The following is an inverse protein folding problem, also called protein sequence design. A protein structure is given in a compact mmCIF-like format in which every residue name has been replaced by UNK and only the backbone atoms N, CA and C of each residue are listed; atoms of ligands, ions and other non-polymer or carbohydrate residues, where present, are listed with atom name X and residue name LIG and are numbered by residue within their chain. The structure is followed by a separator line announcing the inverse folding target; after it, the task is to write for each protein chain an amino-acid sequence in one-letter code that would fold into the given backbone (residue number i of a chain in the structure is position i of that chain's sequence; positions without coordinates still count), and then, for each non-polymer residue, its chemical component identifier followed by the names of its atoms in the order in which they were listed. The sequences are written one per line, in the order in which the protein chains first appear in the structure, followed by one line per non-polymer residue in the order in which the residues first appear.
data_IF_036683679736
#
_entry.id   IF_036683679736
#
_cell.length_a   1.000
_cell.length_b   1.000
_cell.length_c   1.000
_cell.angle_alpha   90.00
_cell.angle_beta   90.00
_cell.angle_gamma   90.00
#
_symmetry.space_group_name_H-M   'P 1'
#
loop_
_entity.id
_entity.type
_entity.pdbx_description
1 polymer ?
2 non-polymer ?
3 non-polymer ?
4 non-polymer ?
5 water ?
#
# COMPACT_ATOMS: atom_id res chain seq x y z
N UNK A 20 -17.34 20.54 -19.16
CA UNK A 20 -15.95 20.42 -19.58
C UNK A 20 -14.97 21.02 -18.54
N UNK A 21 -14.75 20.29 -17.41
CA UNK A 21 -13.85 20.69 -16.33
C UNK A 21 -12.38 20.42 -16.68
N UNK A 22 -11.50 21.36 -16.30
CA UNK A 22 -10.06 21.31 -16.56
C UNK A 22 -9.25 21.79 -15.34
N UNK A 23 -7.89 21.70 -15.43
CA UNK A 23 -6.95 22.18 -14.40
C UNK A 23 -5.56 22.42 -14.96
N UNK A 24 -4.88 23.43 -14.41
CA UNK A 24 -3.54 23.82 -14.80
C UNK A 24 -2.56 23.44 -13.69
N UNK A 25 -1.45 22.80 -14.06
CA UNK A 25 -0.45 22.39 -13.10
C UNK A 25 0.91 22.70 -13.74
N UNK A 26 1.65 23.65 -13.14
CA UNK A 26 2.96 24.15 -13.60
C UNK A 26 2.86 24.63 -15.07
N UNK A 27 1.80 25.39 -15.36
CA UNK A 27 1.50 25.93 -16.68
C UNK A 27 1.02 24.95 -17.74
N UNK A 28 0.69 23.69 -17.35
CA UNK A 28 0.24 22.66 -18.28
C UNK A 28 -1.24 22.33 -18.05
N UNK A 29 -2.06 22.41 -19.12
CA UNK A 29 -3.51 22.18 -19.07
C UNK A 29 -3.87 20.68 -19.19
N UNK A 30 -4.70 20.20 -18.25
CA UNK A 30 -5.17 18.84 -18.17
C UNK A 30 -6.68 18.80 -18.16
N UNK A 31 -7.25 18.10 -19.11
CA UNK A 31 -8.70 17.94 -19.19
C UNK A 31 -9.09 16.69 -18.41
N UNK A 32 -10.14 16.81 -17.59
CA UNK A 32 -10.61 15.72 -16.74
C UNK A 32 -11.33 14.65 -17.55
N UNK A 33 -10.83 13.41 -17.49
CA UNK A 33 -11.49 12.29 -18.14
C UNK A 33 -12.60 11.84 -17.17
N UNK A 34 -12.26 11.56 -15.90
CA UNK A 34 -13.19 11.17 -14.83
C UNK A 34 -12.55 11.21 -13.41
N UNK A 35 -13.39 11.12 -12.37
CA UNK A 35 -12.97 11.09 -10.99
C UNK A 35 -12.98 9.65 -10.46
N UNK A 36 -11.90 9.27 -9.76
CA UNK A 36 -11.75 7.95 -9.15
C UNK A 36 -12.15 8.03 -7.65
N UNK A 37 -11.35 8.77 -6.88
CA UNK A 37 -11.53 8.92 -5.44
C UNK A 37 -11.91 10.31 -4.99
N UNK A 38 -12.51 10.37 -3.80
CA UNK A 38 -13.01 11.61 -3.22
C UNK A 38 -13.05 11.50 -1.70
N UNK A 39 -13.16 12.65 -1.04
CA UNK A 39 -13.25 12.70 0.41
C UNK A 39 -11.90 12.92 1.08
N UNK A 40 -11.94 13.42 2.31
CA UNK A 40 -10.73 13.75 3.03
C UNK A 40 -10.14 15.04 2.49
N UNK A 41 -10.94 15.76 1.70
CA UNK A 41 -10.51 17.01 1.08
C UNK A 41 -9.64 16.72 -0.14
N UNK A 42 -9.56 15.45 -0.50
CA UNK A 42 -8.72 15.01 -1.60
C UNK A 42 -9.53 14.32 -2.69
N UNK A 43 -9.27 14.70 -3.93
CA UNK A 43 -9.95 14.13 -5.08
C UNK A 43 -8.91 13.55 -6.04
N UNK A 44 -9.18 12.38 -6.59
CA UNK A 44 -8.26 11.75 -7.54
C UNK A 44 -8.97 11.72 -8.90
N UNK A 45 -8.29 12.18 -9.95
CA UNK A 45 -8.84 12.24 -11.29
C UNK A 45 -7.96 11.58 -12.33
N UNK A 46 -8.58 10.96 -13.34
CA UNK A 46 -7.89 10.49 -14.54
C UNK A 46 -7.96 11.71 -15.45
N UNK A 47 -6.80 12.19 -15.93
CA UNK A 47 -6.76 13.40 -16.77
C UNK A 47 -5.96 13.17 -18.04
N UNK A 48 -6.03 14.12 -18.97
CA UNK A 48 -5.32 14.02 -20.24
C UNK A 48 -4.64 15.32 -20.50
N UNK A 49 -3.41 15.28 -20.98
CA UNK A 49 -2.70 16.52 -21.28
C UNK A 49 -3.10 17.06 -22.68
N UNK A 50 -2.37 18.08 -23.19
CA UNK A 50 -2.57 18.69 -24.50
C UNK A 50 -2.45 17.67 -25.64
N UNK A 51 -1.59 16.64 -25.46
CA UNK A 51 -1.31 15.56 -26.43
C UNK A 51 -2.19 14.30 -26.21
N UNK A 52 -3.25 14.45 -25.37
CA UNK A 52 -4.25 13.44 -24.99
C UNK A 52 -3.64 12.20 -24.28
N UNK A 53 -2.53 12.40 -23.53
CA UNK A 53 -1.86 11.36 -22.74
C UNK A 53 -2.48 11.33 -21.35
N UNK A 54 -2.73 10.11 -20.81
CA UNK A 54 -3.34 9.92 -19.50
C UNK A 54 -2.33 10.08 -18.35
N UNK A 55 -2.82 10.65 -17.26
CA UNK A 55 -2.13 10.91 -16.01
C UNK A 55 -3.20 10.86 -14.93
N UNK A 56 -2.81 10.70 -13.68
CA UNK A 56 -3.76 10.77 -12.58
C UNK A 56 -3.40 11.99 -11.76
N UNK A 57 -4.37 12.88 -11.51
CA UNK A 57 -4.13 14.08 -10.72
C UNK A 57 -4.80 13.96 -9.35
N UNK A 58 -4.00 14.07 -8.27
CA UNK A 58 -4.50 14.14 -6.90
C UNK A 58 -4.59 15.62 -6.50
N UNK A 59 -5.79 16.04 -6.11
CA UNK A 59 -6.07 17.38 -5.65
C UNK A 59 -6.32 17.32 -4.17
N UNK A 60 -5.62 18.15 -3.39
CA UNK A 60 -5.82 18.28 -1.94
C UNK A 60 -6.20 19.70 -1.66
N UNK A 61 -7.30 19.90 -0.93
CA UNK A 61 -7.74 21.24 -0.52
C UNK A 61 -7.13 21.50 0.85
N UNK A 62 -6.49 22.66 1.03
CA UNK A 62 -5.82 22.97 2.29
C UNK A 62 -6.53 24.04 3.10
N UNK A 63 -7.70 24.52 2.62
CA UNK A 63 -8.51 25.59 3.23
C UNK A 63 -8.78 25.43 4.74
N UNK A 64 -9.11 24.19 5.20
CA UNK A 64 -9.39 23.91 6.61
C UNK A 64 -8.36 22.95 7.30
N UNK A 65 -7.18 22.74 6.66
CA UNK A 65 -6.10 21.88 7.15
C UNK A 65 -5.16 22.60 8.11
N UNK A 66 -4.89 21.96 9.27
CA UNK A 66 -4.01 22.45 10.34
C UNK A 66 -2.53 22.28 10.00
N UNK A 67 -1.63 22.95 10.76
CA UNK A 67 -0.18 22.90 10.56
C UNK A 67 0.43 21.48 10.52
N UNK A 68 0.05 20.59 11.47
CA UNK A 68 0.56 19.21 11.51
C UNK A 68 0.16 18.47 10.24
N UNK A 69 -1.10 18.67 9.77
CA UNK A 69 -1.67 18.09 8.55
C UNK A 69 -0.87 18.57 7.32
N UNK A 70 -0.62 19.90 7.22
CA UNK A 70 0.14 20.49 6.11
C UNK A 70 1.54 19.89 6.04
N UNK A 71 2.24 19.80 7.18
CA UNK A 71 3.58 19.24 7.27
C UNK A 71 3.59 17.74 6.93
N UNK A 72 2.47 17.04 7.20
CA UNK A 72 2.28 15.62 6.87
C UNK A 72 2.18 15.43 5.36
N UNK A 73 1.51 16.39 4.71
CA UNK A 73 1.33 16.45 3.26
C UNK A 73 2.62 16.85 2.54
N UNK A 74 3.41 17.77 3.14
CA UNK A 74 4.70 18.23 2.65
C UNK A 74 5.76 17.14 2.77
N UNK A 75 5.68 16.33 3.85
CA UNK A 75 6.61 15.24 4.09
C UNK A 75 6.39 14.11 3.10
N UNK A 76 5.13 13.72 2.88
CA UNK A 76 4.73 12.68 1.93
C UNK A 76 5.19 13.02 0.49
N UNK A 77 4.97 14.26 0.01
CA UNK A 77 5.40 14.76 -1.32
C UNK A 77 6.93 14.72 -1.46
N UNK A 78 7.68 15.19 -0.43
CA UNK A 78 9.16 15.21 -0.42
C UNK A 78 9.75 13.82 -0.57
N UNK A 79 9.16 12.83 0.16
CA UNK A 79 9.60 11.43 0.13
C UNK A 79 9.22 10.78 -1.17
N UNK A 80 7.98 10.98 -1.65
CA UNK A 80 7.49 10.46 -2.92
C UNK A 80 8.37 10.94 -4.08
N UNK A 81 8.75 12.21 -4.08
CA UNK A 81 9.59 12.78 -5.12
C UNK A 81 11.05 12.29 -5.06
N UNK A 82 11.58 12.08 -3.86
CA UNK A 82 12.93 11.59 -3.66
C UNK A 82 13.04 10.11 -4.02
N UNK A 83 12.05 9.32 -3.54
CA UNK A 83 12.05 7.86 -3.68
C UNK A 83 11.74 7.36 -5.07
N UNK A 84 11.31 8.25 -5.95
CA UNK A 84 11.01 7.92 -7.34
C UNK A 84 12.25 7.40 -8.05
N UNK A 85 13.42 8.02 -7.79
CA UNK A 85 14.70 7.65 -8.39
C UNK A 85 15.28 6.32 -7.88
N UNK A 86 14.73 5.78 -6.77
CA UNK A 86 15.25 4.58 -6.10
C UNK A 86 14.49 3.28 -6.43
N UNK A 87 13.23 3.39 -6.93
CA UNK A 87 12.43 2.23 -7.33
C UNK A 87 11.38 2.62 -8.33
N UNK A 88 11.02 1.69 -9.22
CA UNK A 88 9.94 1.90 -10.18
C UNK A 88 8.70 1.17 -9.66
N UNK A 89 8.75 0.74 -8.38
CA UNK A 89 7.64 0.08 -7.71
C UNK A 89 6.99 1.13 -6.85
N UNK A 90 7.43 2.37 -7.02
CA UNK A 90 6.89 3.51 -6.35
C UNK A 90 6.27 4.39 -7.43
N UNK A 91 5.00 4.77 -7.23
CA UNK A 91 4.24 5.61 -8.16
C UNK A 91 5.03 6.83 -8.67
N UNK A 92 4.96 7.10 -10.01
CA UNK A 92 5.65 8.26 -10.60
C UNK A 92 4.91 9.52 -10.25
N UNK A 93 5.65 10.51 -9.79
CA UNK A 93 5.17 11.85 -9.52
C UNK A 93 5.93 12.70 -10.52
N UNK A 94 5.22 13.18 -11.53
CA UNK A 94 5.79 13.95 -12.62
C UNK A 94 5.97 15.39 -12.27
N UNK A 95 4.96 15.95 -11.61
CA UNK A 95 4.92 17.34 -11.22
C UNK A 95 3.93 17.54 -10.10
N UNK A 96 4.02 18.70 -9.46
CA UNK A 96 3.10 19.09 -8.42
C UNK A 96 3.06 20.58 -8.24
N UNK A 97 1.91 21.09 -7.84
CA UNK A 97 1.67 22.49 -7.56
C UNK A 97 1.26 22.56 -6.10
N UNK A 98 1.96 23.38 -5.32
CA UNK A 98 1.59 23.51 -3.92
C UNK A 98 1.49 24.99 -3.56
N UNK A 99 0.27 25.41 -3.20
CA UNK A 99 0.00 26.76 -2.71
C UNK A 99 -0.47 26.65 -1.25
N UNK A 100 -1.03 27.73 -0.71
CA UNK A 100 -1.57 27.73 0.64
C UNK A 100 -2.99 27.16 0.64
N UNK A 101 -3.65 27.17 -0.53
CA UNK A 101 -5.03 26.70 -0.73
C UNK A 101 -5.16 25.28 -1.25
N UNK A 102 -4.17 24.80 -2.05
CA UNK A 102 -4.22 23.46 -2.66
C UNK A 102 -2.91 22.79 -2.95
N UNK A 103 -3.01 21.49 -3.23
CA UNK A 103 -1.97 20.64 -3.77
C UNK A 103 -2.57 20.04 -5.04
N UNK A 104 -1.76 19.99 -6.10
CA UNK A 104 -2.07 19.32 -7.35
C UNK A 104 -0.90 18.39 -7.61
N UNK A 105 -1.13 17.08 -7.60
CA UNK A 105 -0.07 16.10 -7.87
C UNK A 105 -0.33 15.40 -9.19
N UNK A 106 0.57 15.62 -10.18
CA UNK A 106 0.53 14.98 -11.50
C UNK A 106 1.30 13.66 -11.39
N UNK A 107 0.57 12.55 -11.36
CA UNK A 107 1.12 11.20 -11.19
C UNK A 107 0.81 10.30 -12.36
N UNK A 108 1.35 9.06 -12.34
CA UNK A 108 1.05 8.12 -13.41
C UNK A 108 -0.33 7.51 -13.14
N UNK A 109 -0.95 7.01 -14.22
CA UNK A 109 -2.25 6.37 -14.19
C UNK A 109 -2.11 4.85 -14.24
N UNK A 110 -2.83 4.19 -13.34
CA UNK A 110 -2.96 2.74 -13.26
C UNK A 110 -4.35 2.31 -13.67
N UNK A 111 -4.53 1.00 -13.93
CA UNK A 111 -5.81 0.43 -14.37
C UNK A 111 -6.77 0.21 -13.21
N UNK A 112 -6.24 -0.23 -12.05
CA UNK A 112 -7.01 -0.60 -10.86
C UNK A 112 -6.08 -0.74 -9.65
N UNK A 113 -6.61 -0.42 -8.45
CA UNK A 113 -5.87 -0.60 -7.20
C UNK A 113 -5.99 -2.10 -6.84
N UNK A 114 -5.07 -2.62 -6.01
CA UNK A 114 -5.06 -4.05 -5.68
C UNK A 114 -6.31 -4.52 -4.90
N UNK A 115 -6.95 -3.64 -4.08
CA UNK A 115 -8.14 -4.02 -3.31
C UNK A 115 -9.32 -4.36 -4.20
N UNK A 116 -9.63 -3.46 -5.18
CA UNK A 116 -10.70 -3.61 -6.16
C UNK A 116 -10.43 -4.80 -7.05
N UNK A 117 -9.14 -5.03 -7.37
CA UNK A 117 -8.69 -6.17 -8.16
C UNK A 117 -8.95 -7.50 -7.46
N UNK A 118 -8.49 -7.64 -6.20
CA UNK A 118 -8.65 -8.86 -5.39
C UNK A 118 -10.13 -9.17 -5.09
N UNK A 119 -10.95 -8.12 -4.87
CA UNK A 119 -12.37 -8.27 -4.61
C UNK A 119 -13.08 -8.87 -5.83
N UNK A 120 -12.73 -8.38 -7.05
CA UNK A 120 -13.29 -8.84 -8.32
C UNK A 120 -12.84 -10.27 -8.68
N UNK A 121 -11.51 -10.52 -8.75
CA UNK A 121 -10.91 -11.80 -9.11
C UNK A 121 -11.37 -12.97 -8.27
N UNK A 122 -11.81 -14.05 -8.94
CA UNK A 122 -12.26 -15.29 -8.31
C UNK A 122 -10.99 -16.13 -8.07
N UNK A 123 -10.33 -16.53 -9.17
CA UNK A 123 -9.07 -17.28 -9.16
C UNK A 123 -7.90 -16.29 -9.10
N UNK A 124 -6.80 -16.72 -8.49
CA UNK A 124 -5.56 -15.95 -8.36
C UNK A 124 -4.40 -16.85 -8.81
N UNK A 125 -3.84 -16.53 -9.99
CA UNK A 125 -2.74 -17.27 -10.61
C UNK A 125 -1.47 -17.23 -9.73
N UNK A 126 -0.91 -18.42 -9.35
CA UNK A 126 0.30 -18.44 -8.51
C UNK A 126 1.49 -17.61 -9.03
N UNK A 127 1.64 -17.51 -10.37
CA UNK A 127 2.68 -16.74 -11.04
C UNK A 127 2.47 -15.25 -10.84
N UNK A 128 1.23 -14.76 -11.06
CA UNK A 128 0.86 -13.35 -10.86
C UNK A 128 0.92 -12.98 -9.37
N UNK A 129 0.58 -13.92 -8.46
CA UNK A 129 0.63 -13.69 -7.03
C UNK A 129 2.09 -13.50 -6.59
N UNK A 130 3.00 -14.31 -7.15
CA UNK A 130 4.44 -14.27 -6.87
C UNK A 130 5.02 -12.95 -7.38
N UNK A 131 4.67 -12.57 -8.64
CA UNK A 131 5.13 -11.33 -9.26
C UNK A 131 4.69 -10.12 -8.46
N UNK A 132 3.44 -10.14 -7.96
CA UNK A 132 2.86 -9.09 -7.12
C UNK A 132 3.58 -8.98 -5.79
N UNK A 133 3.90 -10.15 -5.14
CA UNK A 133 4.63 -10.24 -3.87
C UNK A 133 6.00 -9.55 -3.99
N UNK A 134 6.76 -9.90 -5.05
CA UNK A 134 8.09 -9.34 -5.36
C UNK A 134 8.01 -7.83 -5.50
N UNK A 135 7.00 -7.32 -6.21
CA UNK A 135 6.72 -5.89 -6.44
C UNK A 135 6.53 -5.15 -5.14
N UNK A 136 5.65 -5.67 -4.25
CA UNK A 136 5.38 -5.11 -2.91
C UNK A 136 6.62 -5.08 -2.05
N UNK A 137 7.40 -6.18 -2.03
CA UNK A 137 8.62 -6.29 -1.23
C UNK A 137 9.62 -5.24 -1.62
N UNK A 138 9.83 -5.02 -2.94
CA UNK A 138 10.74 -4.02 -3.48
C UNK A 138 10.33 -2.60 -3.06
N UNK A 139 9.03 -2.27 -3.20
CA UNK A 139 8.46 -0.97 -2.82
C UNK A 139 8.63 -0.69 -1.33
N UNK A 140 8.16 -1.62 -0.48
CA UNK A 140 8.23 -1.52 0.99
C UNK A 140 9.69 -1.55 1.46
N UNK A 141 10.55 -2.29 0.77
CA UNK A 141 11.98 -2.35 1.05
C UNK A 141 12.63 -1.00 0.82
N UNK A 142 12.27 -0.32 -0.30
CA UNK A 142 12.79 1.01 -0.66
C UNK A 142 12.50 2.02 0.44
N UNK A 143 11.21 2.11 0.89
CA UNK A 143 10.78 3.07 1.92
C UNK A 143 11.48 2.80 3.24
N UNK A 144 11.74 1.53 3.55
CA UNK A 144 12.44 1.14 4.77
C UNK A 144 13.87 1.63 4.78
N UNK A 145 14.52 1.60 3.61
CA UNK A 145 15.91 2.03 3.44
C UNK A 145 16.09 3.50 3.70
N UNK A 146 15.02 4.29 3.57
CA UNK A 146 15.00 5.73 3.81
C UNK A 146 14.32 6.03 5.15
N UNK A 147 14.30 5.05 6.04
CA UNK A 147 13.74 5.18 7.38
C UNK A 147 12.23 5.31 7.50
N UNK A 148 11.47 5.01 6.41
CA UNK A 148 10.01 5.09 6.46
C UNK A 148 9.45 3.71 6.78
N UNK A 149 8.55 3.66 7.76
CA UNK A 149 7.78 2.46 8.12
C UNK A 149 6.32 2.89 7.86
N UNK A 150 5.67 2.34 6.80
CA UNK A 150 4.29 2.67 6.42
C UNK A 150 3.31 2.54 7.60
N UNK A 151 3.28 1.37 8.25
CA UNK A 151 2.48 1.00 9.44
C UNK A 151 0.95 0.95 9.18
N UNK A 152 0.49 1.10 7.91
CA UNK A 152 -0.93 0.98 7.57
C UNK A 152 -1.09 0.37 6.18
N UNK A 153 -0.35 -0.72 5.90
CA UNK A 153 -0.39 -1.37 4.59
C UNK A 153 -1.58 -2.25 4.41
N UNK A 154 -2.26 -2.06 3.29
CA UNK A 154 -3.43 -2.82 2.88
C UNK A 154 -3.41 -2.84 1.34
N UNK A 155 -4.20 -3.72 0.65
CA UNK A 155 -4.15 -3.74 -0.82
C UNK A 155 -4.43 -2.39 -1.49
N UNK A 156 -5.29 -1.56 -0.87
CA UNK A 156 -5.67 -0.25 -1.36
C UNK A 156 -4.46 0.69 -1.58
N UNK A 157 -3.32 0.41 -0.92
CA UNK A 157 -2.07 1.19 -1.00
C UNK A 157 -1.23 0.88 -2.24
N UNK A 158 -1.63 -0.14 -3.01
CA UNK A 158 -0.93 -0.60 -4.21
C UNK A 158 -1.80 -0.43 -5.46
N UNK A 159 -1.19 0.04 -6.53
CA UNK A 159 -1.86 0.26 -7.81
C UNK A 159 -1.24 -0.62 -8.90
N UNK A 160 -2.07 -1.30 -9.71
CA UNK A 160 -1.54 -2.09 -10.82
C UNK A 160 -1.37 -1.12 -11.97
N UNK A 161 -0.12 -0.95 -12.45
CA UNK A 161 0.23 -0.05 -13.54
C UNK A 161 0.96 -0.89 -14.57
N UNK A 162 0.18 -1.47 -15.51
CA UNK A 162 0.65 -2.35 -16.58
C UNK A 162 1.31 -3.61 -16.02
N UNK A 163 0.50 -4.45 -15.38
CA UNK A 163 0.88 -5.72 -14.77
C UNK A 163 1.95 -5.65 -13.69
N UNK A 164 2.20 -4.45 -13.15
CA UNK A 164 3.20 -4.22 -12.12
C UNK A 164 2.55 -3.48 -10.96
N UNK A 165 2.73 -3.96 -9.73
CA UNK A 165 2.20 -3.29 -8.55
C UNK A 165 3.14 -2.15 -8.17
N UNK A 166 2.55 -1.00 -7.86
CA UNK A 166 3.28 0.19 -7.42
C UNK A 166 2.69 0.72 -6.13
N UNK A 167 3.54 1.15 -5.19
CA UNK A 167 3.11 1.71 -3.92
C UNK A 167 2.73 3.20 -4.15
N UNK A 168 1.52 3.59 -3.71
CA UNK A 168 1.03 4.94 -3.96
C UNK A 168 1.11 5.86 -2.74
N UNK A 169 1.02 5.30 -1.52
CA UNK A 169 1.01 6.04 -0.25
C UNK A 169 2.17 5.57 0.65
N UNK A 170 2.68 6.43 1.56
CA UNK A 170 3.79 6.07 2.49
C UNK A 170 3.35 6.06 3.95
N UNK A 171 2.05 6.18 4.19
CA UNK A 171 1.46 6.23 5.53
C UNK A 171 1.67 7.58 6.23
N UNK A 172 2.55 8.47 5.67
CA UNK A 172 2.93 9.77 6.24
C UNK A 172 1.73 10.73 6.27
N UNK A 173 1.14 11.05 5.11
CA UNK A 173 -0.01 11.94 4.99
C UNK A 173 -1.29 11.22 5.45
N UNK A 174 -2.32 12.03 5.78
CA UNK A 174 -3.63 11.61 6.26
C UNK A 174 -4.62 11.34 5.13
N UNK A 189 -14.47 3.52 4.09
CA UNK A 189 -14.37 2.39 5.03
C UNK A 189 -12.93 1.99 5.27
N UNK A 190 -12.58 1.83 6.56
CA UNK A 190 -11.25 1.45 7.01
C UNK A 190 -11.22 0.15 7.77
N UNK A 191 -10.40 -0.79 7.29
CA UNK A 191 -10.19 -2.14 7.84
C UNK A 191 -9.20 -2.13 9.03
N UNK A 192 -9.21 -3.21 9.81
CA UNK A 192 -8.34 -3.41 10.98
C UNK A 192 -7.64 -4.79 10.87
N UNK A 193 -7.97 -5.53 9.80
CA UNK A 193 -7.49 -6.87 9.46
C UNK A 193 -6.00 -7.01 9.21
N UNK A 194 -5.31 -5.92 8.83
CA UNK A 194 -3.89 -5.91 8.48
C UNK A 194 -2.97 -5.38 9.58
N UNK A 195 -3.55 -4.98 10.73
CA UNK A 195 -2.87 -4.40 11.88
C UNK A 195 -1.89 -5.35 12.59
N UNK A 196 -0.62 -4.90 12.83
CA UNK A 196 0.36 -5.76 13.52
C UNK A 196 0.06 -5.89 15.02
N UNK A 197 0.45 -7.00 15.69
CA UNK A 197 0.16 -7.13 17.14
C UNK A 197 0.88 -6.09 17.99
N UNK A 198 2.07 -5.64 17.56
CA UNK A 198 2.88 -4.64 18.26
C UNK A 198 2.25 -3.22 18.21
N UNK A 199 1.41 -2.94 17.19
CA UNK A 199 0.69 -1.66 17.03
C UNK A 199 -0.36 -1.53 18.14
N UNK A 200 -1.09 -2.64 18.41
CA UNK A 200 -2.11 -2.76 19.45
C UNK A 200 -1.45 -2.68 20.84
N UNK A 201 -0.37 -3.48 21.06
CA UNK A 201 0.41 -3.55 22.30
C UNK A 201 0.97 -2.18 22.73
N UNK A 202 1.40 -1.34 21.76
CA UNK A 202 1.91 0.01 21.99
C UNK A 202 0.74 0.97 22.37
N UNK A 203 0.22 0.82 23.61
CA UNK A 203 -0.90 1.58 24.17
C UNK A 203 -0.80 1.66 25.69
N UNK A 215 7.74 0.82 19.45
CA UNK A 215 7.24 -0.54 19.20
C UNK A 215 7.01 -0.87 17.70
N UNK A 216 6.78 0.16 16.86
CA UNK A 216 6.60 0.02 15.40
C UNK A 216 7.99 0.03 14.74
N UNK A 217 8.27 -1.01 13.95
CA UNK A 217 9.52 -1.19 13.25
C UNK A 217 9.25 -1.66 11.82
N UNK A 218 10.28 -1.76 10.91
CA UNK A 218 10.03 -2.36 9.60
C UNK A 218 9.21 -3.65 9.66
N UNK A 219 9.37 -4.45 10.76
CA UNK A 219 8.67 -5.71 11.03
C UNK A 219 7.14 -5.59 11.05
N UNK A 220 6.61 -4.40 11.35
CA UNK A 220 5.18 -4.09 11.36
C UNK A 220 4.62 -4.22 9.97
N UNK A 221 5.37 -3.72 8.95
CA UNK A 221 5.01 -3.77 7.54
C UNK A 221 5.07 -5.19 6.99
N UNK A 222 5.90 -6.04 7.56
CA UNK A 222 6.04 -7.45 7.18
C UNK A 222 4.75 -8.18 7.57
N UNK A 223 4.19 -7.87 8.76
CA UNK A 223 2.95 -8.47 9.24
C UNK A 223 1.82 -8.13 8.26
N UNK A 224 1.67 -6.82 7.94
CA UNK A 224 0.67 -6.30 7.01
C UNK A 224 0.83 -6.89 5.61
N UNK A 225 2.08 -6.94 5.08
CA UNK A 225 2.38 -7.57 3.79
C UNK A 225 2.00 -9.08 3.80
N UNK A 226 2.25 -9.75 4.93
CA UNK A 226 1.89 -11.14 5.15
C UNK A 226 0.39 -11.39 5.05
N UNK A 227 -0.42 -10.46 5.59
CA UNK A 227 -1.87 -10.48 5.54
C UNK A 227 -2.37 -10.33 4.09
N UNK A 228 -1.66 -9.52 3.26
CA UNK A 228 -2.01 -9.30 1.83
C UNK A 228 -1.75 -10.60 1.05
N UNK A 229 -0.60 -11.26 1.32
CA UNK A 229 -0.26 -12.52 0.68
C UNK A 229 -1.17 -13.66 1.17
N UNK A 230 -1.57 -13.62 2.47
CA UNK A 230 -2.50 -14.58 3.08
C UNK A 230 -3.86 -14.47 2.38
N UNK A 231 -4.28 -13.24 2.06
CA UNK A 231 -5.52 -12.93 1.35
C UNK A 231 -5.43 -13.39 -0.11
N UNK A 232 -4.27 -13.21 -0.76
CA UNK A 232 -4.02 -13.65 -2.14
C UNK A 232 -3.89 -15.17 -2.23
N UNK A 233 -3.68 -15.86 -1.08
CA UNK A 233 -3.51 -17.32 -1.01
C UNK A 233 -4.78 -18.04 -0.58
N UNK A 234 -5.37 -17.62 0.54
CA UNK A 234 -6.53 -18.25 1.16
C UNK A 234 -7.87 -17.51 0.96
N UNK A 235 -7.86 -16.40 0.22
CA UNK A 235 -9.04 -15.61 -0.11
C UNK A 235 -9.71 -14.88 1.03
N UNK A 236 -8.98 -14.71 2.16
CA UNK A 236 -9.42 -14.04 3.38
C UNK A 236 -8.20 -13.55 4.15
N UNK A 237 -8.36 -12.67 5.15
CA UNK A 237 -7.23 -12.22 5.97
C UNK A 237 -7.13 -13.10 7.23
N UNK A 238 -5.96 -13.19 7.91
CA UNK A 238 -5.86 -14.08 9.09
C UNK A 238 -6.92 -13.93 10.20
N UNK A 239 -7.53 -12.75 10.36
CA UNK A 239 -8.53 -12.54 11.40
C UNK A 239 -9.87 -11.97 10.90
N UNK A 240 -10.18 -12.19 9.60
CA UNK A 240 -11.40 -11.73 8.93
C UNK A 240 -12.65 -12.32 9.59
N UNK A 241 -12.61 -13.62 9.90
CA UNK A 241 -13.65 -14.42 10.55
C UNK A 241 -14.34 -13.72 11.74
N UNK A 242 -13.57 -13.09 12.64
CA UNK A 242 -14.07 -12.40 13.85
C UNK A 242 -14.82 -11.11 13.50
N UNK A 243 -16.11 -11.02 13.91
CA UNK A 243 -16.95 -9.85 13.70
C UNK A 243 -16.67 -8.81 14.80
N UNK A 244 -16.78 -9.22 16.10
CA UNK A 244 -16.49 -8.42 17.29
C UNK A 244 -15.02 -7.95 17.25
N UNK A 245 -14.83 -6.66 16.94
CA UNK A 245 -13.52 -6.03 16.78
C UNK A 245 -12.66 -6.05 18.05
N UNK A 246 -13.30 -5.95 19.23
CA UNK A 246 -12.62 -6.03 20.53
C UNK A 246 -12.02 -7.43 20.74
N UNK A 247 -12.72 -8.48 20.23
CA UNK A 247 -12.29 -9.89 20.26
C UNK A 247 -11.23 -10.13 19.18
N UNK A 248 -11.39 -9.46 18.00
CA UNK A 248 -10.48 -9.53 16.86
C UNK A 248 -9.12 -8.94 17.22
N UNK A 249 -9.11 -7.77 17.89
CA UNK A 249 -7.90 -7.08 18.34
C UNK A 249 -7.17 -7.89 19.43
N UNK A 250 -7.94 -8.60 20.28
CA UNK A 250 -7.42 -9.49 21.31
C UNK A 250 -6.78 -10.74 20.68
N UNK A 251 -7.40 -11.29 19.62
CA UNK A 251 -6.93 -12.47 18.88
C UNK A 251 -5.54 -12.25 18.25
N UNK A 252 -5.33 -11.08 17.61
CA UNK A 252 -4.06 -10.67 16.99
C UNK A 252 -2.94 -10.60 18.06
N UNK A 253 -3.28 -10.11 19.27
CA UNK A 253 -2.33 -9.98 20.38
C UNK A 253 -2.06 -11.33 21.07
N UNK A 254 -3.12 -12.17 21.24
CA UNK A 254 -3.06 -13.48 21.92
C UNK A 254 -2.25 -14.53 21.14
N UNK A 255 -1.09 -14.98 21.70
CA UNK A 255 -0.30 -16.01 21.01
C UNK A 255 -0.94 -17.39 21.00
N UNK A 256 -1.87 -17.63 21.96
CA UNK A 256 -2.64 -18.87 22.06
C UNK A 256 -3.64 -19.01 20.92
N UNK A 257 -4.00 -17.89 20.25
CA UNK A 257 -4.89 -17.93 19.10
C UNK A 257 -4.06 -18.40 17.90
N UNK A 258 -4.36 -19.61 17.41
CA UNK A 258 -3.61 -20.21 16.30
C UNK A 258 -4.11 -19.71 14.95
N UNK A 259 -3.18 -19.19 14.12
CA UNK A 259 -3.49 -18.76 12.76
C UNK A 259 -3.47 -20.04 11.90
N UNK A 260 -4.54 -20.25 11.11
CA UNK A 260 -4.66 -21.43 10.25
C UNK A 260 -3.90 -21.26 8.93
N UNK A 261 -3.02 -22.22 8.62
CA UNK A 261 -2.27 -22.24 7.37
C UNK A 261 -2.59 -23.56 6.63
N UNK A 262 -3.78 -23.67 5.97
CA UNK A 262 -4.12 -24.91 5.26
C UNK A 262 -3.03 -25.29 4.25
N UNK A 263 -2.70 -26.59 4.18
CA UNK A 263 -1.66 -27.05 3.27
C UNK A 263 -2.01 -26.77 1.81
N UNK A 264 -1.02 -26.24 1.07
CA UNK A 264 -1.10 -25.81 -0.33
C UNK A 264 0.03 -26.44 -1.17
N UNK A 265 -0.08 -26.55 -2.53
CA UNK A 265 1.03 -27.13 -3.32
C UNK A 265 2.36 -26.36 -3.22
N UNK A 266 2.30 -25.04 -3.05
CA UNK A 266 3.50 -24.21 -2.92
C UNK A 266 3.91 -24.20 -1.46
N UNK A 267 4.78 -25.14 -1.11
CA UNK A 267 5.28 -25.30 0.24
C UNK A 267 6.00 -24.03 0.68
N UNK A 268 6.76 -23.40 -0.26
CA UNK A 268 7.52 -22.14 -0.08
C UNK A 268 6.64 -20.99 0.36
N UNK A 269 5.48 -20.82 -0.32
CA UNK A 269 4.49 -19.80 -0.04
C UNK A 269 3.95 -19.94 1.38
N UNK A 270 3.60 -21.18 1.77
CA UNK A 270 3.11 -21.53 3.11
C UNK A 270 4.14 -21.17 4.20
N UNK A 271 5.46 -21.28 3.90
CA UNK A 271 6.51 -20.89 4.84
C UNK A 271 6.57 -19.37 4.94
N UNK A 272 6.46 -18.64 3.80
CA UNK A 272 6.47 -17.18 3.78
C UNK A 272 5.39 -16.66 4.75
N UNK A 273 4.16 -17.19 4.62
CA UNK A 273 2.99 -16.85 5.44
C UNK A 273 3.20 -17.08 6.92
N UNK A 274 3.80 -18.23 7.29
CA UNK A 274 4.06 -18.60 8.68
C UNK A 274 5.14 -17.70 9.31
N UNK A 275 6.13 -17.26 8.48
CA UNK A 275 7.26 -16.39 8.83
C UNK A 275 6.84 -14.93 9.03
N UNK A 276 5.88 -14.45 8.21
CA UNK A 276 5.35 -13.09 8.26
C UNK A 276 4.38 -12.94 9.43
N UNK A 277 3.58 -14.00 9.70
CA UNK A 277 2.57 -13.94 10.73
C UNK A 277 3.04 -14.41 12.12
N UNK A 278 4.35 -14.29 12.37
CA UNK A 278 4.94 -14.57 13.68
C UNK A 278 4.64 -13.31 14.55
N UNK A 279 3.87 -13.50 15.64
CA UNK A 279 3.45 -12.42 16.54
C UNK A 279 4.59 -11.62 17.15
N UNK A 280 5.72 -12.30 17.49
CA UNK A 280 6.90 -11.64 18.05
C UNK A 280 7.67 -10.98 16.91
N UNK A 281 7.74 -9.63 16.85
CA UNK A 281 8.46 -8.97 15.74
C UNK A 281 9.93 -9.41 15.63
N UNK A 282 10.56 -9.78 16.77
CA UNK A 282 11.94 -10.25 16.79
C UNK A 282 12.06 -11.63 16.11
N UNK A 283 11.01 -12.47 16.20
CA UNK A 283 10.97 -13.79 15.58
C UNK A 283 10.34 -13.72 14.17
N UNK A 284 9.75 -12.58 13.81
CA UNK A 284 9.15 -12.34 12.49
C UNK A 284 10.26 -12.17 11.46
N UNK A 285 10.03 -12.66 10.22
CA UNK A 285 10.97 -12.54 9.11
C UNK A 285 11.15 -11.06 8.69
N UNK A 286 12.34 -10.68 8.20
CA UNK A 286 12.59 -9.31 7.76
C UNK A 286 12.39 -9.23 6.25
N UNK A 287 12.28 -8.01 5.69
CA UNK A 287 12.16 -7.87 4.24
C UNK A 287 13.45 -8.33 3.52
N UNK A 288 14.71 -7.99 3.97
CA UNK A 288 15.88 -8.52 3.24
C UNK A 288 15.93 -10.04 3.24
N UNK A 289 15.33 -10.68 4.26
CA UNK A 289 15.27 -12.14 4.39
C UNK A 289 14.27 -12.72 3.40
N UNK A 290 13.14 -12.01 3.21
CA UNK A 290 12.08 -12.38 2.27
C UNK A 290 12.53 -12.29 0.80
N UNK A 291 13.45 -11.35 0.50
CA UNK A 291 13.99 -11.19 -0.85
C UNK A 291 14.94 -12.33 -1.21
N UNK A 292 15.48 -12.98 -0.18
CA UNK A 292 16.42 -14.10 -0.27
C UNK A 292 15.69 -15.46 -0.12
N UNK A 293 14.36 -15.43 0.17
CA UNK A 293 13.52 -16.62 0.38
C UNK A 293 13.33 -17.41 -0.91
N UNK A 294 13.32 -18.78 -0.86
CA UNK A 294 13.08 -19.56 -2.08
C UNK A 294 11.81 -19.20 -2.86
N UNK A 295 10.74 -18.78 -2.18
CA UNK A 295 9.48 -18.38 -2.83
C UNK A 295 9.64 -17.22 -3.86
N UNK A 296 10.61 -16.34 -3.68
CA UNK A 296 10.86 -15.21 -4.58
C UNK A 296 12.00 -15.51 -5.55
N UNK A 297 12.92 -16.42 -5.15
CA UNK A 297 14.14 -16.72 -5.89
C UNK A 297 14.11 -17.97 -6.76
N UNK A 298 13.41 -19.02 -6.32
CA UNK A 298 13.27 -20.30 -7.04
C UNK A 298 11.93 -20.32 -7.82
N UNK A 299 11.99 -20.69 -9.12
CA UNK A 299 10.80 -20.74 -10.00
C UNK A 299 10.37 -22.17 -10.30
X LIG B 1 -13.30 -0.80 -11.33
X LIG B 1 -11.16 1.05 -10.74
X LIG B 1 -4.24 5.77 -11.53
X LIG B 1 -12.13 -0.60 -12.31
X LIG B 1 -5.99 5.00 -9.58
X LIG B 1 -6.81 4.43 -7.44
X LIG B 1 -11.50 0.77 -12.15
X LIG B 1 -2.84 6.92 -10.11
X LIG B 1 -10.04 1.87 -10.36
X LIG B 1 -2.58 8.85 -3.80
X LIG B 1 -9.19 2.63 -11.26
X LIG B 1 -8.11 3.39 -10.76
X LIG B 1 -7.88 3.44 -9.36
X LIG B 1 -6.87 4.32 -8.70
X LIG B 1 -4.94 5.89 -9.22
X LIG B 1 -4.62 6.39 -7.96
X LIG B 1 -3.40 7.17 -7.76
X LIG B 1 -2.54 7.40 -8.84
X LIG B 1 -4.03 6.17 -10.38
X LIG B 1 -3.13 7.75 -6.40
X LIG B 1 -4.17 7.87 -5.42
X LIG B 1 -3.84 8.41 -4.15
X LIG B 1 -1.59 8.73 -4.75
X LIG B 1 -1.83 8.20 -6.05
X LIG B 1 -8.69 2.68 -8.48
X LIG B 1 -9.74 1.92 -8.96
X LIG B 1 -12.25 0.83 -9.75
X LIG B 1 -12.87 -0.54 -9.89
X LIG C 1 -10.75 20.79 -8.53
X LIG C 1 -11.03 20.81 -9.97
X LIG C 1 -12.11 19.90 -7.79
X LIG C 1 -11.22 22.40 -7.97
X LIG D 1 4.38 16.49 -17.76
X LIG D 1 2.98 16.31 -18.18
X LIG D 1 5.00 14.83 -17.58
X LIG D 1 4.32 16.96 -16.06
X LIG E 1 1.96 8.58 -18.80
X LIG E 1 3.32 8.67 -19.24
X LIG E 1 1.85 7.68 -17.52
X LIG E 1 0.54 7.73 -16.97
X LIG F 1 17.95 9.67 3.87
X LIG F 1 18.53 9.81 2.58
X LIG F 1 16.42 9.41 3.74
X LIG F 1 15.78 9.59 4.99
#
# INVERSE_FOLDING_TARGET
MHHHHHHSSGVDLGTENLYFQSMSVKGRIYSILKQIGSGGSSKVFQVLNEKKQIYAIKYVNLEEADNQTLDSYRNEIAYLNKLQQHSDKIIRLYDYEITDQYIYMVMECGNIDLNSWLKKKKSIDPWERKSYWKNMLEAVHTIHQHGIVHSDLKPANFLIVDGMLKLIDFGIANQMQPDTTSVVKDSQVGTVNYMPPEAIKDMSSSRENGKSKSKISPKSDVWSLGCILYYMTYGKTPFQQIINQISKLHAIIDPNHEIEFPDIPEKDLQDVLKCCLKRDPKQRISIPELLAHPYVQIQTHPVNQMAKGTTEE
WBI C N O C1 N1 O1 C2 N2 C3 N3 C4 C5 C6 C7 C8 C9 C10 C11 C12 C13 C14 C15 C16 C17 C18 C19 C20 C21
DMS S O C1 C2
DMS S O C1 C2
EDO C1 O1 C2 O2
EDO C1 O1 C2 O2
#
